data_IF_938717976692
#
_entry.id   IF_938717976692
#
_cell.length_a   1.000
_cell.length_b   1.000
_cell.length_c   1.000
_cell.angle_alpha   90.00
_cell.angle_beta   90.00
_cell.angle_gamma   90.00
#
_symmetry.space_group_name_H-M   'P 1'
#
loop_
_entity.id
_entity.type
_entity.pdbx_description
1 polymer ?
#
# COMPACT_ATOMS: atom_id res chain seq x y z
N UNK A 1 12.97 0.71 -8.83
CA UNK A 1 13.06 -0.34 -9.97
C UNK A 1 11.50 -0.41 -10.07
N UNK A 2 12.19 -1.28 -11.50
CA UNK A 2 10.80 -1.46 -12.34
C UNK A 2 11.05 -2.83 -12.70
N UNK A 3 10.05 -4.00 -12.24
CA UNK A 3 9.72 -5.13 -12.03
C UNK A 3 8.94 -5.75 -13.50
N UNK A 4 9.17 -5.94 -14.56
CA UNK A 4 7.36 -6.37 -15.66
C UNK A 4 7.82 -7.99 -15.71
N UNK A 5 7.00 -8.50 -15.33
CA UNK A 5 6.52 -9.96 -15.85
C UNK A 5 5.25 -9.77 -16.45
N UNK A 6 4.60 -11.12 -16.43
CA UNK A 6 3.83 -11.82 -17.98
C UNK A 6 2.28 -11.12 -17.16
N UNK A 7 2.09 -11.00 -16.19
CA UNK A 7 0.56 -10.68 -15.64
C UNK A 7 1.31 -9.35 -14.69
N UNK A 8 2.21 -8.86 -14.33
CA UNK A 8 2.15 -7.68 -13.32
C UNK A 8 3.29 -6.85 -13.71
N UNK A 9 3.14 -5.29 -13.19
CA UNK A 9 4.38 -4.36 -13.59
C UNK A 9 4.69 -3.31 -12.42
N UNK A 10 5.28 -4.38 -11.57
CA UNK A 10 6.15 -3.61 -10.20
C UNK A 10 6.87 -2.60 -10.29
N UNK A 11 6.72 -1.92 -9.31
CA UNK A 11 7.47 -0.10 -9.22
C UNK A 11 7.46 -0.48 -7.66
N UNK A 12 9.26 -0.16 -8.03
CA UNK A 12 9.64 0.25 -5.81
C UNK A 12 9.98 1.02 -5.87
N UNK A 13 9.83 1.95 -5.12
CA UNK A 13 10.96 3.23 -4.45
C UNK A 13 11.30 3.20 -3.33
N UNK A 14 12.18 3.38 -2.85
CA UNK A 14 13.13 3.17 -1.70
C UNK A 14 12.54 4.30 -0.64
N UNK A 15 12.09 4.38 0.74
CA UNK A 15 11.47 4.65 1.63
C UNK A 15 9.17 4.51 1.85
N UNK A 16 9.17 4.44 3.20
CA UNK A 16 7.98 4.89 3.48
C UNK A 16 7.25 5.21 3.28
N UNK A 17 6.02 5.26 2.89
CA UNK A 17 5.10 6.68 3.27
C UNK A 17 5.73 7.41 4.54
N UNK A 18 5.33 8.53 4.43
CA UNK A 18 5.09 9.00 6.17
C UNK A 18 4.64 8.58 7.00
N UNK A 19 5.56 8.88 8.10
CA UNK A 19 5.13 8.66 9.44
C UNK A 19 3.16 8.97 9.70
N UNK A 20 2.66 8.01 10.61
CA UNK A 20 1.36 7.96 10.50
C UNK A 20 0.32 8.50 9.38
N UNK A 21 0.81 8.06 8.22
CA UNK A 21 -0.05 8.12 6.93
C UNK A 21 0.04 6.47 6.31
N UNK A 22 -0.81 6.34 6.05
CA UNK A 22 -0.72 4.78 5.32
C UNK A 22 -1.91 4.69 3.25
N UNK A 23 -0.83 4.22 2.42
CA UNK A 23 -0.92 4.19 0.86
C UNK A 23 -3.01 4.81 1.09
N UNK A 24 -3.77 3.45 1.60
CA UNK A 24 -4.84 3.83 1.82
C UNK A 24 -5.98 5.08 2.05
N UNK A 25 -4.76 6.18 2.94
CA UNK A 25 -5.20 7.40 3.44
C UNK A 25 -5.35 8.49 2.55
N UNK A 26 -4.21 8.34 1.56
CA UNK A 26 -4.40 9.02 0.23
C UNK A 26 -5.00 8.71 -0.65
N UNK A 27 -5.85 7.25 -0.94
CA UNK A 27 -6.41 7.30 -1.69
C UNK A 27 -7.83 7.75 -1.20
N UNK A 28 -8.73 7.62 -0.02
CA UNK A 28 -9.64 7.97 0.65
C UNK A 28 -9.58 9.58 0.89
N UNK A 29 -8.27 10.13 0.56
CA UNK A 29 -8.09 11.49 0.20
C UNK A 29 -8.34 11.83 1.79
N UNK A 30 -8.17 11.31 2.69
CA UNK A 30 -8.16 11.80 4.06
C UNK A 30 -6.64 12.15 4.88
N UNK A 31 -5.85 11.65 4.24
CA UNK A 31 -4.28 12.07 4.13
C UNK A 31 -4.13 13.76 5.00
N UNK A 32 -3.22 14.15 5.47
CA UNK A 32 -2.88 15.59 5.84
C UNK A 32 -2.32 15.81 4.64
N UNK A 33 -2.00 17.19 4.73
CA UNK A 33 -1.35 18.05 3.33
C UNK A 33 -0.03 17.25 2.77
N UNK A 34 0.47 17.68 1.55
CA UNK A 34 1.75 16.56 1.56
C UNK A 34 2.82 16.89 1.89
N UNK A 35 3.63 15.78 2.62
CA UNK A 35 4.60 16.04 3.28
C UNK A 35 5.61 15.60 2.66
N UNK A 36 6.17 16.54 1.38
CA UNK A 36 7.47 16.50 0.76
C UNK A 36 8.70 16.35 1.41
N UNK A 37 9.38 15.44 1.67
CA UNK A 37 10.76 14.82 1.92
C UNK A 37 11.71 16.21 1.51
N UNK A 38 11.64 15.97 -0.16
CA UNK A 38 12.69 17.11 -0.99
C UNK A 38 11.60 18.32 -1.29
N UNK A 39 11.55 19.16 -0.33
CA UNK A 39 10.68 20.23 -0.87
C UNK A 39 11.08 21.08 -2.13
N UNK A 40 12.45 20.63 -2.09
CA UNK A 40 13.50 21.88 -3.60
C UNK A 40 12.96 21.21 -5.07
N UNK A 41 13.03 19.77 -4.77
CA UNK A 41 12.78 18.17 -5.91
C UNK A 41 11.43 19.08 -6.39
N UNK A 42 10.25 18.83 -5.38
CA UNK A 42 8.97 19.20 -5.69
C UNK A 42 8.64 20.35 -6.17
N UNK A 43 9.41 21.18 -5.62
CA UNK A 43 9.41 22.76 -6.58
C UNK A 43 9.79 22.76 -7.90
N UNK A 44 10.64 21.96 -7.99
CA UNK A 44 11.21 22.26 -9.47
C UNK A 44 10.10 21.36 -10.34
N UNK A 45 10.37 20.04 -9.78
CA UNK A 45 9.09 19.34 -10.22
C UNK A 45 7.74 19.79 -10.55
N UNK A 46 7.11 21.20 -9.91
CA UNK A 46 5.97 21.48 -9.75
C UNK A 46 5.76 22.57 -10.62
N UNK A 47 7.18 23.35 -10.86
CA UNK A 47 6.92 24.75 -11.74
C UNK A 47 7.63 24.18 -13.24
N UNK A 48 7.98 22.56 -13.30
CA UNK A 48 8.01 21.85 -14.47
C UNK A 48 7.22 21.42 -15.05
N UNK A 49 5.70 21.48 -14.37
CA UNK A 49 4.71 21.22 -14.80
C UNK A 49 4.24 19.41 -14.70
N UNK A 50 5.60 18.68 -13.89
CA UNK A 50 5.59 17.16 -13.87
C UNK A 50 4.27 16.58 -12.88
N UNK A 51 4.20 17.43 -12.21
CA UNK A 51 3.64 17.35 -10.74
C UNK A 51 2.38 18.27 -10.05
N UNK A 52 1.40 17.79 -9.83
CA UNK A 52 -0.04 18.63 -8.66
C UNK A 52 0.85 18.97 -7.39
N UNK A 53 0.71 20.22 -6.75
CA UNK A 53 1.32 20.63 -5.19
C UNK A 53 0.24 20.09 -4.03
N UNK A 54 -1.05 19.49 -4.72
CA UNK A 54 -1.69 18.80 -3.44
C UNK A 54 -1.64 17.14 -3.92
N UNK A 55 -0.68 16.43 -4.37
CA UNK A 55 -0.72 15.37 -3.83
C UNK A 55 -1.57 14.57 -4.44
N UNK A 56 -2.36 14.48 -5.55
CA UNK A 56 -3.48 14.17 -6.36
C UNK A 56 -3.03 12.93 -6.91
N UNK A 57 -2.02 12.73 -7.28
CA UNK A 57 -1.10 11.37 -8.43
C UNK A 57 -2.08 10.06 -7.46
N UNK A 58 -1.97 9.70 -6.92
CA UNK A 58 -2.20 8.55 -6.04
C UNK A 58 -4.19 8.37 -6.90
N UNK A 59 -4.95 9.35 -6.37
CA UNK A 59 -6.21 9.01 -6.53
C UNK A 59 -6.69 8.94 -7.78
N UNK A 60 -5.43 9.53 -9.07
CA UNK A 60 -5.72 9.56 -10.25
C UNK A 60 -5.16 8.34 -10.55
N UNK A 61 -4.30 7.52 -10.32
CA UNK A 61 -3.76 6.02 -10.30
C UNK A 61 -4.99 5.52 -9.87
N UNK A 62 -5.85 5.58 -8.93
CA UNK A 62 -7.02 4.55 -8.45
C UNK A 62 -8.04 4.95 -9.47
N UNK A 63 -8.03 6.19 -10.14
CA UNK A 63 -9.17 6.36 -10.70
C UNK A 63 -9.17 5.96 -12.37
N UNK A 64 -7.87 5.61 -13.22
CA UNK A 64 -7.04 5.22 -14.22
C UNK A 64 -7.78 3.73 -14.30
N UNK A 65 -6.70 3.24 -12.97
CA UNK A 65 -6.83 2.00 -12.75
C UNK A 65 -8.34 1.30 -12.91
N UNK A 66 -9.03 1.96 -11.95
CA UNK A 66 -10.64 1.71 -12.21
C UNK A 66 -11.41 1.54 -13.32
N UNK A 67 -11.02 2.54 -14.20
CA UNK A 67 -11.33 2.58 -15.68
C UNK A 67 -10.92 2.18 -16.65
N UNK A 68 -9.73 1.21 -16.24
CA UNK A 68 -8.91 0.05 -17.34
C UNK A 68 -9.44 -1.30 -16.52
N UNK A 69 -10.00 -1.30 -15.83
CA UNK A 69 -10.28 -2.49 -14.86
C UNK A 69 -8.85 -3.10 -14.60
N UNK A 70 -7.78 -2.13 -13.99
CA UNK A 70 -6.28 -2.64 -13.58
C UNK A 70 -6.37 -2.85 -11.97
N UNK A 71 -6.44 -3.69 -11.58
CA UNK A 71 -6.51 -3.96 -9.76
C UNK A 71 -4.58 -3.76 -9.63
N UNK A 72 -4.52 -3.00 -8.44
CA UNK A 72 -3.39 -2.82 -7.90
C UNK A 72 -3.07 -2.83 -6.30
N UNK A 73 -1.77 -3.24 -5.98
CA UNK A 73 -1.56 -3.27 -4.79
C UNK A 73 -0.33 -2.57 -3.96
N UNK A 74 -0.39 -2.57 -2.78
CA UNK A 74 0.77 -1.42 -1.93
C UNK A 74 1.47 -2.83 -1.11
N UNK A 75 2.67 -2.46 -1.29
CA UNK A 75 3.57 -3.18 -0.19
C UNK A 75 4.43 -2.19 0.35
N UNK A 76 4.51 -2.68 1.44
CA UNK A 76 5.64 -2.35 2.58
C UNK A 76 6.70 -2.83 2.92
N UNK A 77 7.54 -2.89 2.23
CA UNK A 77 8.79 -4.03 3.19
C UNK A 77 10.10 -3.80 3.38
N UNK A 78 10.03 -3.84 4.29
CA UNK A 78 11.45 -2.67 5.13
C UNK A 78 11.54 -1.74 4.83
N UNK A 79 12.41 -0.79 4.15
CA UNK A 79 12.56 1.13 3.77
C UNK A 79 12.40 0.87 2.67
N UNK A 80 11.06 0.18 2.20
CA UNK A 80 11.01 0.56 0.63
C UNK A 80 9.37 0.29 0.00
N UNK A 81 8.95 1.10 -0.84
CA UNK A 81 7.22 0.86 -1.14
C UNK A 81 7.12 0.27 -2.25
N UNK A 82 6.24 -0.51 -2.76
CA UNK A 82 5.95 -1.28 -3.93
C UNK A 82 4.77 -1.15 -4.50
N UNK A 83 4.40 -0.52 -5.57
CA UNK A 83 3.02 -0.56 -6.24
C UNK A 83 2.64 -1.81 -6.82
N UNK A 84 2.12 -2.96 -7.23
CA UNK A 84 1.82 -3.75 -8.26
C UNK A 84 0.43 -3.84 -8.79
N UNK A 85 1.01 -3.07 -10.26
CA UNK A 85 -0.45 -3.10 -11.42
C UNK A 85 -0.63 -4.39 -12.08
N UNK A 86 -2.03 -4.95 -11.93
CA UNK A 86 -1.98 -6.07 -12.76
C UNK A 86 -2.73 -6.20 -14.11
N UNK A 87 -2.53 -6.73 -14.57
CA UNK A 87 -2.56 -7.28 -16.44
C UNK A 87 -4.72 -7.78 -16.25
N UNK A 88 -4.94 -6.93 -16.97
CA UNK A 88 -6.81 -7.77 -16.87
C UNK A 88 -6.83 -8.75 -17.13
N UNK A 89 -7.41 -9.46 -16.56
CA UNK A 89 -7.71 -11.17 -17.08
C UNK A 89 -6.50 -12.05 -16.64
N UNK A 90 -5.28 -11.64 -15.78
CA UNK A 90 -4.68 -12.59 -15.51
C UNK A 90 -4.83 -12.56 -14.26
N UNK A 91 -5.77 -12.13 -13.32
CA UNK A 91 -5.97 -12.79 -12.10
C UNK A 91 -6.78 -13.76 -12.21
N UNK A 92 -6.15 -15.08 -11.25
CA UNK A 92 -7.61 -15.97 -10.72
C UNK A 92 -7.76 -15.34 -9.88
N UNK A 93 -9.16 -15.20 -9.48
CA UNK A 93 -9.43 -15.40 -7.87
C UNK A 93 -9.18 -16.56 -7.54
N UNK A 94 -8.42 -16.60 -6.01
CA UNK A 94 -8.31 -17.73 -4.98
C UNK A 94 -9.55 -17.98 -4.36
N UNK A 95 -9.98 -18.64 -4.91
CA UNK A 95 -11.51 -18.89 -4.02
C UNK A 95 -11.08 -19.57 -2.90
N UNK A 96 -10.99 -18.84 -2.11
CA UNK A 96 -11.05 -19.15 -0.52
C UNK A 96 -12.41 -20.23 -0.23
N UNK A 97 -12.17 -21.70 -0.55
CA UNK A 97 -13.13 -22.98 -0.43
C UNK A 97 -12.97 -22.81 1.03
N UNK A 98 -13.97 -21.90 1.76
CA UNK A 98 -14.06 -22.13 3.65
C UNK A 98 -14.34 -23.33 3.46
N UNK A 99 -13.92 -24.44 4.27
CA UNK A 99 -14.18 -25.48 4.65
C UNK A 99 -14.00 -25.71 5.98
N UNK A 100 -14.34 -25.25 7.31
CA UNK A 100 -14.00 -25.59 8.36
C UNK A 100 -13.23 -26.85 8.57
N UNK A 101 -12.22 -27.15 9.27
CA UNK A 101 -12.14 -28.07 10.38
C UNK A 101 -10.73 -28.16 10.97
N UNK A 102 -11.48 -27.98 12.45
CA UNK A 102 -10.80 -27.84 14.08
C UNK A 102 -9.78 -28.77 14.50
N UNK A 103 -8.87 -28.21 15.65
CA UNK A 103 -7.95 -29.44 15.97
C UNK A 103 -6.25 -29.47 14.95
N UNK A 104 -4.88 -29.35 15.48
CA UNK A 104 -4.68 -29.62 17.40
C UNK A 104 -3.22 -28.55 17.27
N UNK A 105 -3.25 -28.57 18.64
CA UNK A 105 -2.10 -28.33 19.12
C UNK A 105 -1.37 -27.38 19.60
N UNK A 106 -1.31 -26.90 20.77
CA UNK A 106 -0.59 -25.88 21.69
C UNK A 106 0.76 -25.83 21.48
N UNK A 107 1.62 -24.96 21.87
CA UNK A 107 2.60 -25.03 22.80
C UNK A 107 2.46 -23.84 23.60
N UNK A 108 3.09 -23.40 24.67
CA UNK A 108 2.54 -22.26 26.07
C UNK A 108 3.45 -21.75 26.91
N UNK A 109 3.55 -21.29 27.86
CA UNK A 109 4.25 -20.71 28.62
C UNK A 109 4.71 -19.31 28.80
N UNK A 110 3.83 -17.97 29.69
CA UNK A 110 4.24 -17.92 30.84
C UNK A 110 2.93 -17.21 31.57
N UNK A 111 2.59 -18.00 32.88
CA UNK A 111 1.75 -17.15 33.86
C UNK A 111 2.71 -16.68 34.77
N UNK A 112 2.05 -15.85 35.80
CA UNK A 112 0.85 -14.83 36.01
C UNK A 112 1.49 -13.84 37.06
N UNK A 113 0.85 -12.90 37.13
CA UNK A 113 0.86 -12.05 38.22
C UNK A 113 -0.40 -11.32 38.87
N UNK A 114 -0.50 -11.40 40.44
CA UNK A 114 -1.73 -11.39 40.75
C UNK A 114 -2.15 -10.10 41.11
N UNK A 115 -3.90 -10.09 41.54
CA UNK A 115 -4.34 -9.78 42.72
C UNK A 115 -5.04 -8.14 42.93
N UNK A 116 -6.27 -8.00 43.03
CA UNK A 116 -7.04 -7.10 44.14
C UNK A 116 -7.75 -5.50 43.62
N UNK A 117 -8.97 -5.87 43.45
CA UNK A 117 -10.25 -5.12 44.33
C UNK A 117 -9.83 -3.58 44.02
N UNK A 118 -11.12 -3.04 43.51
CA UNK A 118 -11.96 -2.42 44.71
C UNK A 118 -13.24 -2.14 43.79
#
# INVERSE_FOLDING_TARGET
MIDIFTDTVQITNPGLFPAGTTPDDYLKGVARAPQNRNPRIADALFRGGYIEAFGSGLRRIKQACDEAGVSFEYFQEGNATRVAFHRPGSHVELVSSGNSNESDAKIGRRQPIEQSAT
#
